data_IF_199084185957
#
_entry.id   IF_199084185957
#
_cell.length_a   1.000
_cell.length_b   1.000
_cell.length_c   1.000
_cell.angle_alpha   90.00
_cell.angle_beta   90.00
_cell.angle_gamma   90.00
#
_symmetry.space_group_name_H-M   'P 1'
#
loop_
_entity.id
_entity.type
_entity.pdbx_description
1 polymer ?
#
# COMPACT_ATOMS: atom_id res chain seq x y z
N UNK A 1 28.89 -27.22 -38.50
CA UNK A 1 28.95 -26.43 -37.10
C UNK A 1 27.63 -27.58 -36.70
N UNK A 2 27.54 -28.22 -35.62
CA UNK A 2 27.35 -29.34 -35.12
C UNK A 2 25.70 -28.34 -34.45
N UNK A 3 25.18 -29.14 -34.53
CA UNK A 3 23.66 -28.93 -33.81
C UNK A 3 23.20 -27.78 -32.59
N UNK A 4 24.12 -29.02 -31.84
CA UNK A 4 24.73 -28.45 -30.44
C UNK A 4 24.95 -26.88 -30.43
N UNK A 5 26.22 -26.73 -31.49
CA UNK A 5 27.22 -25.37 -31.22
C UNK A 5 25.95 -24.78 -31.59
N UNK A 6 25.34 -24.78 -32.15
CA UNK A 6 24.29 -23.75 -32.77
C UNK A 6 23.47 -23.59 -31.68
N UNK A 7 22.69 -24.41 -31.24
CA UNK A 7 21.28 -24.05 -30.15
C UNK A 7 22.28 -23.86 -28.93
N UNK A 8 23.70 -23.77 -28.53
CA UNK A 8 24.04 -23.29 -27.10
C UNK A 8 24.33 -21.50 -27.90
N UNK A 9 24.97 -21.64 -29.11
CA UNK A 9 24.77 -19.98 -29.84
C UNK A 9 23.44 -19.02 -29.89
N UNK A 10 22.41 -19.90 -29.90
CA UNK A 10 21.06 -19.05 -29.67
C UNK A 10 20.88 -18.85 -28.57
N UNK A 11 21.03 -19.88 -27.36
CA UNK A 11 21.06 -19.52 -26.05
C UNK A 11 21.40 -18.73 -25.37
N UNK A 12 22.82 -18.17 -25.53
CA UNK A 12 23.75 -17.20 -25.34
C UNK A 12 23.02 -15.71 -25.81
N UNK A 13 22.91 -15.76 -27.06
CA UNK A 13 22.45 -14.61 -27.48
C UNK A 13 20.87 -14.54 -26.89
N UNK A 14 19.82 -15.05 -27.28
CA UNK A 14 18.64 -14.57 -26.41
C UNK A 14 19.07 -14.22 -24.92
N UNK A 15 19.87 -15.21 -23.89
CA UNK A 15 19.97 -14.50 -22.85
C UNK A 15 20.24 -13.23 -22.40
N UNK A 16 21.87 -12.84 -23.26
CA UNK A 16 22.20 -11.22 -23.68
C UNK A 16 21.16 -10.74 -23.43
N UNK A 17 20.36 -10.80 -24.46
CA UNK A 17 18.55 -9.86 -25.61
C UNK A 17 18.42 -9.95 -24.02
N UNK A 18 17.60 -10.68 -23.47
CA UNK A 18 17.04 -10.74 -22.55
C UNK A 18 17.67 -10.06 -20.93
N UNK A 19 18.86 -9.97 -20.87
CA UNK A 19 19.62 -9.27 -20.11
C UNK A 19 19.69 -7.72 -20.67
N UNK A 20 19.85 -7.60 -21.92
CA UNK A 20 19.87 -5.85 -22.40
C UNK A 20 18.46 -5.50 -21.96
N UNK A 21 17.39 -6.28 -22.46
CA UNK A 21 16.26 -5.66 -22.45
C UNK A 21 16.02 -5.17 -20.74
N UNK A 22 16.23 -6.26 -19.70
CA UNK A 22 15.74 -5.90 -18.34
C UNK A 22 16.86 -4.38 -17.60
N UNK A 23 17.69 -4.30 -18.21
CA UNK A 23 18.67 -3.34 -17.71
C UNK A 23 18.76 -2.05 -18.42
N UNK A 24 17.86 -2.00 -19.45
CA UNK A 24 17.50 -0.77 -20.47
C UNK A 24 15.91 -0.54 -20.23
N UNK A 25 15.24 -1.72 -19.57
CA UNK A 25 13.71 -1.46 -18.75
C UNK A 25 13.90 -0.56 -17.55
N UNK A 26 15.11 -1.11 -16.56
CA UNK A 26 15.19 -0.81 -15.22
C UNK A 26 15.85 0.87 -15.50
N UNK A 27 16.59 0.92 -16.27
CA UNK A 27 17.09 2.21 -16.60
C UNK A 27 15.70 3.44 -17.17
N UNK A 28 14.96 2.86 -17.54
CA UNK A 28 14.30 3.82 -18.27
C UNK A 28 13.12 4.18 -17.15
N UNK A 29 12.50 3.12 -15.96
CA UNK A 29 12.08 2.66 -15.14
C UNK A 29 12.72 4.29 -13.86
N UNK A 30 13.80 3.99 -13.63
CA UNK A 30 14.65 4.87 -13.07
C UNK A 30 14.43 6.36 -13.16
N UNK A 31 14.79 6.91 -14.60
CA UNK A 31 14.65 7.95 -15.32
C UNK A 31 13.02 8.74 -15.21
N UNK A 32 11.91 7.59 -15.30
CA UNK A 32 10.58 8.10 -14.96
C UNK A 32 10.40 8.74 -13.95
N UNK A 33 10.86 7.55 -12.93
CA UNK A 33 10.46 7.57 -10.94
C UNK A 33 10.97 9.59 -11.37
N UNK A 34 12.25 9.85 -11.70
CA UNK A 34 13.08 10.62 -11.59
C UNK A 34 12.65 12.31 -12.34
N UNK A 35 12.33 12.20 -13.15
CA UNK A 35 11.36 13.15 -14.28
C UNK A 35 9.98 13.16 -13.42
N UNK A 36 9.27 12.53 -12.79
CA UNK A 36 7.74 12.42 -11.91
C UNK A 36 8.38 13.16 -10.89
N UNK A 37 9.28 12.98 -10.42
CA UNK A 37 9.65 13.39 -9.15
C UNK A 37 10.01 15.23 -9.12
N UNK A 38 10.93 15.13 -10.01
CA UNK A 38 11.88 16.78 -10.95
C UNK A 38 9.92 17.72 -11.14
N UNK A 39 9.38 17.15 -11.81
CA UNK A 39 8.00 18.05 -12.07
C UNK A 39 7.11 18.43 -11.15
N UNK A 40 7.00 17.71 -9.60
CA UNK A 40 6.36 18.09 -8.71
C UNK A 40 6.99 18.21 -7.40
N UNK A 41 8.28 18.97 -7.93
CA UNK A 41 9.18 19.13 -6.55
C UNK A 41 9.88 18.21 -5.30
N UNK A 42 9.12 17.27 -5.88
CA UNK A 42 9.40 15.96 -4.90
C UNK A 42 10.98 14.89 -4.99
N UNK A 43 11.29 14.02 -4.07
CA UNK A 43 12.19 13.29 -4.65
C UNK A 43 12.18 11.83 -4.67
N UNK A 44 12.86 11.66 -5.27
CA UNK A 44 12.97 10.02 -6.02
C UNK A 44 14.54 9.79 -4.76
N UNK A 45 14.04 8.39 -4.23
CA UNK A 45 15.32 7.66 -3.40
C UNK A 45 15.42 6.63 -4.16
N UNK A 46 16.22 6.19 -4.67
CA UNK A 46 17.18 5.37 -4.97
C UNK A 46 17.63 4.41 -4.41
N UNK A 47 17.15 3.97 -3.65
CA UNK A 47 17.56 3.02 -2.75
C UNK A 47 16.26 2.00 -2.02
N UNK A 48 16.74 0.73 -1.16
CA UNK A 48 15.38 0.20 -0.49
C UNK A 48 15.86 0.88 0.76
N UNK A 49 14.60 0.80 1.34
CA UNK A 49 14.72 1.87 2.86
C UNK A 49 13.72 0.10 3.60
N UNK A 50 14.09 -0.24 4.79
CA UNK A 50 13.40 -1.03 5.61
C UNK A 50 12.71 -0.15 6.73
N UNK A 51 12.96 0.83 6.80
CA UNK A 51 12.66 1.78 8.17
C UNK A 51 11.26 2.11 7.72
N UNK A 52 11.20 2.65 6.74
CA UNK A 52 9.54 3.68 6.13
C UNK A 52 8.20 2.49 6.82
N UNK A 53 8.60 1.29 6.73
CA UNK A 53 7.35 0.41 7.14
C UNK A 53 7.81 -0.60 8.04
N UNK A 54 8.59 -0.27 8.39
CA UNK A 54 9.12 -1.07 10.13
C UNK A 54 8.02 -1.26 10.99
N UNK A 55 7.34 -0.14 11.45
CA UNK A 55 6.54 -0.18 12.29
C UNK A 55 4.98 -0.41 12.24
N UNK A 56 5.25 -0.45 11.28
CA UNK A 56 3.81 -0.53 10.42
C UNK A 56 3.12 -2.12 10.46
N UNK A 57 1.76 -2.27 10.67
CA UNK A 57 1.10 -3.62 11.10
C UNK A 57 -0.03 -3.87 10.50
N UNK A 58 -0.84 -3.19 9.96
CA UNK A 58 -2.01 -3.11 8.84
C UNK A 58 -1.73 -3.81 7.71
N UNK A 59 -2.42 -4.28 6.77
CA UNK A 59 -2.35 -4.22 5.72
C UNK A 59 -1.76 -3.03 4.36
N UNK A 60 -0.81 -3.88 3.53
CA UNK A 60 -0.17 -4.64 3.33
C UNK A 60 1.07 -5.14 4.10
N UNK A 61 1.58 -4.36 5.39
CA UNK A 61 2.21 -4.59 6.08
C UNK A 61 2.45 -5.53 6.97
N UNK A 62 3.52 -6.09 8.24
CA UNK A 62 3.66 -6.94 8.92
C UNK A 62 3.62 -8.32 8.37
N UNK A 63 3.38 -8.65 7.07
CA UNK A 63 3.31 -9.69 7.21
C UNK A 63 4.85 -10.82 6.19
N UNK A 64 5.06 -11.79 6.67
CA UNK A 64 6.08 -12.48 5.60
C UNK A 64 7.58 -11.74 6.17
N UNK A 65 8.68 -11.78 5.03
CA UNK A 65 10.26 -11.56 5.46
C UNK A 65 10.65 -10.64 4.24
N UNK A 66 11.89 -10.16 4.57
CA UNK A 66 12.75 -9.64 3.46
C UNK A 66 11.67 -8.09 3.27
N UNK A 67 10.96 -7.65 4.21
CA UNK A 67 10.23 -6.44 4.14
C UNK A 67 11.11 -5.43 3.62
N UNK A 68 10.56 -4.76 2.98
CA UNK A 68 11.31 -3.44 2.16
C UNK A 68 10.49 -2.84 1.12
N UNK A 69 10.64 -1.01 1.37
CA UNK A 69 10.23 -0.57 0.16
C UNK A 69 11.18 0.28 -0.76
N UNK A 70 11.09 0.25 -1.92
CA UNK A 70 11.66 0.69 -3.25
C UNK A 70 11.00 1.47 -3.85
N UNK A 71 11.27 2.22 -5.00
CA UNK A 71 11.09 3.13 -5.90
C UNK A 71 10.16 4.46 -5.35
N UNK A 72 10.62 5.06 -3.99
CA UNK A 72 10.36 6.02 -3.06
C UNK A 72 10.01 7.11 -3.69
N UNK A 73 9.06 7.59 -3.71
CA UNK A 73 8.40 9.09 -3.85
C UNK A 73 8.50 9.60 -3.11
N UNK A 74 8.86 10.93 -2.69
CA UNK A 74 8.07 11.81 -1.31
C UNK A 74 8.35 13.15 -1.70
N UNK A 75 7.37 13.91 -1.26
CA UNK A 75 7.36 15.44 -0.85
C UNK A 75 6.25 15.92 -0.18
N UNK A 76 5.77 16.83 -0.63
CA UNK A 76 3.61 17.24 -0.17
C UNK A 76 3.35 17.19 -1.23
N UNK A 77 1.87 17.01 -0.71
CA UNK A 77 0.90 17.56 -1.17
C UNK A 77 -0.29 18.00 -0.67
N UNK A 78 -1.02 19.15 -0.93
CA UNK A 78 -1.77 19.78 -0.06
C UNK A 78 -1.20 20.49 1.21
N UNK A 79 -0.02 20.69 1.17
CA UNK A 79 0.68 21.17 2.81
C UNK A 79 0.71 20.03 3.89
N UNK A 80 0.65 18.52 3.45
CA UNK A 80 0.95 17.08 3.98
C UNK A 80 1.86 16.39 3.55
N UNK A 81 3.09 16.03 3.97
CA UNK A 81 3.55 15.00 3.91
C UNK A 81 3.16 13.99 2.78
N UNK A 82 3.78 13.42 2.22
CA UNK A 82 3.00 12.48 0.82
C UNK A 82 4.36 11.55 0.50
N UNK A 83 4.04 10.43 0.20
CA UNK A 83 4.85 9.63 -0.50
C UNK A 83 4.27 8.41 -1.45
N UNK A 84 4.72 8.01 -2.58
CA UNK A 84 4.18 6.70 -2.86
C UNK A 84 5.90 5.76 -3.26
N UNK A 85 5.56 4.48 -2.84
CA UNK A 85 6.40 3.41 -2.83
C UNK A 85 5.78 1.88 -3.29
N UNK A 86 6.70 1.24 -3.79
CA UNK A 86 6.68 0.02 -4.19
C UNK A 86 6.79 -0.77 -2.11
N UNK A 87 6.22 -1.52 -2.06
CA UNK A 87 6.51 -2.65 -0.62
C UNK A 87 6.25 -4.09 -1.27
N UNK A 88 7.38 -4.43 -0.92
CA UNK A 88 7.63 -5.66 -1.07
C UNK A 88 8.09 -6.91 0.27
N UNK A 89 7.25 -8.27 0.01
CA UNK A 89 7.81 -9.00 1.09
C UNK A 89 7.52 -10.45 0.14
N UNK A 90 8.34 -11.68 1.26
CA UNK A 90 8.46 -12.91 1.00
C UNK A 90 7.77 -13.64 1.72
N UNK A 91 6.50 -14.76 1.34
CA UNK A 91 6.47 -15.81 2.34
C UNK A 91 7.21 -17.16 1.74
N UNK A 92 6.98 -17.88 2.65
CA UNK A 92 7.49 -19.46 2.22
C UNK A 92 6.35 -20.33 2.66
N UNK A 93 6.16 -21.08 1.92
CA UNK A 93 5.53 -22.26 1.88
C UNK A 93 6.22 -23.79 1.58
N UNK A 94 5.58 -24.77 2.46
CA UNK A 94 6.10 -26.27 2.51
C UNK A 94 4.75 -26.64 1.94
N UNK A 95 4.85 -27.69 0.83
CA UNK A 95 3.99 -28.80 0.53
C UNK A 95 3.82 -30.40 1.52
N UNK A 96 2.97 -30.68 1.54
CA UNK A 96 2.91 -32.40 2.29
C UNK A 96 4.28 -32.86 1.40
N UNK A 97 5.14 -33.04 0.67
CA UNK A 97 5.72 -33.52 0.37
C UNK A 97 7.52 -33.13 0.81
N UNK A 98 7.04 -32.14 1.37
CA UNK A 98 8.70 -31.27 2.00
C UNK A 98 9.19 -30.58 0.76
N UNK A 99 8.67 -30.22 -0.38
CA UNK A 99 8.99 -29.31 -1.03
C UNK A 99 8.82 -27.44 -0.59
N UNK A 100 9.70 -27.03 -0.37
CA UNK A 100 9.46 -25.44 -0.24
C UNK A 100 9.63 -24.64 -1.45
N UNK A 101 8.18 -24.03 -1.33
CA UNK A 101 8.34 -22.61 -2.48
C UNK A 101 8.17 -21.49 -1.96
N UNK A 102 8.83 -20.34 -2.53
CA UNK A 102 8.68 -18.74 -2.16
C UNK A 102 7.99 -18.10 -3.18
N UNK A 103 7.10 -17.01 -2.61
CA UNK A 103 6.32 -16.09 -3.25
C UNK A 103 6.48 -14.83 -2.74
N UNK A 104 6.88 -14.02 -3.79
CA UNK A 104 6.95 -12.45 -3.50
C UNK A 104 5.91 -11.46 -3.88
N UNK A 105 5.60 -10.76 -3.00
CA UNK A 105 4.38 -10.08 -2.85
C UNK A 105 4.96 -9.11 -3.11
N UNK A 106 3.87 -8.14 -3.94
CA UNK A 106 4.86 -6.35 -4.37
C UNK A 106 3.11 -5.76 -4.24
N UNK A 107 3.44 -4.69 -3.66
CA UNK A 107 2.16 -3.72 -3.62
C UNK A 107 2.83 -2.23 -4.19
N UNK A 108 1.99 -1.27 -4.66
CA UNK A 108 1.81 -0.25 -4.51
C UNK A 108 1.48 0.47 -3.55
N UNK A 109 1.83 1.54 -2.97
CA UNK A 109 1.13 2.15 -2.01
C UNK A 109 1.72 3.63 -2.18
N UNK A 110 0.43 4.58 -1.79
CA UNK A 110 0.61 5.44 -1.25
C UNK A 110 0.25 6.38 -0.20
N UNK A 111 0.96 6.89 0.70
CA UNK A 111 0.73 7.64 1.89
C UNK A 111 0.39 9.25 2.19
N UNK A 112 -0.09 10.09 2.89
CA UNK A 112 -0.44 11.15 3.20
C UNK A 112 -0.51 11.58 4.57
N UNK A 113 0.30 12.18 5.58
CA UNK A 113 0.63 13.02 6.66
C UNK A 113 -0.92 12.94 6.92
N UNK A 114 -0.91 12.79 8.43
CA UNK A 114 -2.07 12.75 9.71
C UNK A 114 -1.75 14.23 10.20
N UNK A 115 -2.90 15.14 10.91
CA UNK A 115 -2.35 16.16 11.57
C UNK A 115 -1.88 15.49 13.08
N UNK A 116 -2.93 14.01 13.53
CA UNK A 116 -2.22 13.91 14.73
C UNK A 116 -1.76 12.12 14.58
N UNK A 117 -0.76 11.78 15.00
CA UNK A 117 -1.22 9.67 14.75
C UNK A 117 -2.91 9.42 15.21
N UNK A 118 -2.99 7.89 14.95
CA UNK A 118 -4.10 7.67 15.05
C UNK A 118 -4.10 6.17 15.35
N UNK A 119 -5.19 5.80 16.69
CA UNK A 119 -4.91 4.31 15.99
C UNK A 119 -4.78 3.33 14.75
N UNK A 120 -5.02 2.08 14.59
CA UNK A 120 -4.77 1.38 13.79
C UNK A 120 -6.41 1.40 13.24
N UNK A 121 -6.99 1.83 12.18
CA UNK A 121 -8.17 1.49 11.16
C UNK A 121 -7.96 1.25 9.94
N UNK A 122 -7.99 0.35 10.02
CA UNK A 122 -8.37 -0.69 8.07
C UNK A 122 -9.44 -0.98 7.69
N UNK A 123 -9.57 -0.05 6.34
CA UNK A 123 -10.40 -0.49 5.58
C UNK A 123 -10.32 -1.90 4.12
N UNK A 124 -11.19 -2.83 3.60
CA UNK A 124 -10.54 -3.27 3.03
C UNK A 124 -12.07 -3.74 2.16
N UNK A 125 -11.79 -3.78 0.72
CA UNK A 125 -12.99 -4.19 0.32
C UNK A 125 -13.76 -5.76 0.50
N UNK A 126 -15.08 -5.70 0.98
CA UNK A 126 -15.11 -7.28 1.82
C UNK A 126 -16.03 -8.16 0.13
N UNK A 127 -14.82 -9.39 0.06
CA UNK A 127 -14.85 -10.04 -1.01
C UNK A 127 -15.65 -11.36 -0.28
N UNK A 128 -16.81 -11.71 -1.12
CA UNK A 128 -17.74 -12.95 -0.77
C UNK A 128 -16.44 -14.09 -0.43
N UNK A 129 -15.18 -13.93 -1.03
CA UNK A 129 -14.51 -15.52 -0.81
C UNK A 129 -13.47 -15.16 0.18
N UNK A 130 -13.99 -14.11 1.40
CA UNK A 130 -12.50 -14.26 2.60
C UNK A 130 -13.34 -13.93 3.85
N UNK A 131 -15.11 -14.42 3.65
CA UNK A 131 -15.78 -14.57 4.96
C UNK A 131 -15.03 -16.20 5.86
N UNK A 132 -14.19 -16.31 5.18
CA UNK A 132 -13.76 -17.41 6.29
C UNK A 132 -12.01 -17.28 6.94
N UNK A 133 -11.48 -16.08 6.28
CA UNK A 133 -10.25 -16.09 6.74
C UNK A 133 -10.16 -15.17 7.97
N UNK A 134 -10.41 -16.11 9.56
CA UNK A 134 -10.48 -15.50 10.75
C UNK A 134 -9.10 -15.87 10.90
N UNK A 135 -8.16 -15.93 10.98
CA UNK A 135 -6.81 -15.99 11.10
C UNK A 135 -5.97 -14.36 10.68
N UNK A 136 -5.60 -14.27 12.26
CA UNK A 136 -4.62 -13.00 12.69
C UNK A 136 -5.30 -11.87 13.59
N UNK A 137 -5.93 -12.18 14.34
CA UNK A 137 -5.71 -10.77 15.05
C UNK A 137 -6.31 -9.91 15.53
N UNK A 138 -6.87 -9.20 14.03
CA UNK A 138 -7.69 -7.80 14.39
C UNK A 138 -9.26 -7.97 14.72
N UNK A 139 -9.94 -7.85 15.16
CA UNK A 139 -11.49 -7.90 15.25
C UNK A 139 -12.09 -6.99 14.91
N UNK A 140 -13.27 -7.91 13.90
CA UNK A 140 -13.77 -6.59 12.62
C UNK A 140 -15.03 -6.16 13.83
N UNK A 141 -14.89 -4.43 13.09
CA UNK A 141 -15.85 -3.93 13.44
C UNK A 141 -16.94 -3.87 12.63
N UNK A 142 -18.30 -4.36 13.25
CA UNK A 142 -19.62 -4.27 12.36
C UNK A 142 -20.49 -2.92 12.72
N UNK A 143 -20.51 -1.95 11.97
CA UNK A 143 -21.39 -0.74 11.86
C UNK A 143 -22.44 -1.21 11.83
N UNK A 144 -23.67 -0.36 12.34
CA UNK A 144 -25.20 0.00 12.41
C UNK A 144 -25.37 0.03 10.85
N UNK A 145 -24.60 -0.36 9.57
CA UNK A 145 -24.90 0.06 8.71
C UNK A 145 -24.94 -1.32 7.77
N UNK A 146 -26.11 -1.69 7.04
CA UNK A 146 -25.22 -2.77 6.47
C UNK A 146 -24.80 -2.75 5.30
N UNK A 147 -25.48 -1.70 4.07
CA UNK A 147 -24.79 -1.87 3.22
C UNK A 147 -23.35 -1.70 2.90
N UNK A 148 -23.07 -0.99 4.17
CA UNK A 148 -21.59 -0.55 3.94
C UNK A 148 -20.84 -1.92 4.48
N UNK A 149 -21.18 -2.64 5.78
CA UNK A 149 -20.76 -3.99 6.30
C UNK A 149 -20.16 -4.82 4.76
N UNK A 150 -21.49 -4.76 3.88
CA UNK A 150 -21.60 -5.32 3.02
C UNK A 150 -20.51 -5.17 1.90
N UNK A 151 -20.08 -4.41 1.68
CA UNK A 151 -18.98 -3.48 0.85
C UNK A 151 -17.32 -3.74 1.35
N UNK A 152 -17.20 -2.83 2.76
CA UNK A 152 -16.28 -3.00 3.37
C UNK A 152 -16.07 -3.82 4.50
N UNK A 153 -14.61 -4.28 4.94
CA UNK A 153 -14.61 -4.99 6.42
C UNK A 153 -13.43 -3.92 6.97
N UNK A 154 -13.94 -3.75 8.35
CA UNK A 154 -13.49 -2.41 8.92
C UNK A 154 -12.75 -3.29 10.36
N UNK A 155 -11.38 -3.08 10.26
CA UNK A 155 -10.83 -3.76 11.45
C UNK A 155 -10.11 -2.48 12.02
N UNK A 156 -10.47 -2.47 13.26
CA UNK A 156 -10.12 -1.23 14.41
C UNK A 156 -9.71 -1.52 15.97
N UNK A 157 -9.73 -0.61 16.58
CA UNK A 157 -10.06 -0.59 18.24
C UNK A 157 -11.56 -0.72 17.74
N UNK A 158 -12.49 -1.57 18.91
CA UNK A 158 -14.09 -1.59 19.35
C UNK A 158 -13.96 -0.28 20.33
N UNK A 159 -13.74 0.89 19.62
CA UNK A 159 -13.63 1.81 20.84
C UNK A 159 -14.08 2.82 20.09
N UNK A 160 -14.59 3.78 20.55
CA UNK A 160 -14.89 5.48 20.29
C UNK A 160 -14.46 5.85 18.94
N UNK A 161 -13.23 5.73 19.06
CA UNK A 161 -12.78 6.41 17.65
C UNK A 161 -12.89 6.17 16.50
N UNK A 162 -12.76 4.67 15.82
CA UNK A 162 -13.31 3.63 14.91
C UNK A 162 -14.58 4.17 14.68
N UNK A 163 -15.36 4.64 15.70
CA UNK A 163 -17.07 5.07 15.08
C UNK A 163 -17.17 6.64 15.00
N UNK A 164 -16.58 7.55 15.53
CA UNK A 164 -16.29 8.77 15.46
C UNK A 164 -15.40 9.28 14.21
N UNK A 165 -14.77 8.39 13.87
CA UNK A 165 -14.07 8.31 12.06
C UNK A 165 -15.13 7.82 11.34
N UNK A 166 -15.47 6.45 11.40
CA UNK A 166 -16.55 6.05 10.32
C UNK A 166 -18.15 6.57 10.66
N UNK A 167 -18.07 7.85 10.85
CA UNK A 167 -19.16 8.55 11.17
C UNK A 167 -20.28 8.87 9.76
N UNK A 168 -21.84 8.60 9.51
CA UNK A 168 -22.31 8.69 8.33
C UNK A 168 -22.26 9.51 7.22
N UNK A 169 -21.35 10.50 7.35
CA UNK A 169 -20.59 11.32 5.79
C UNK A 169 -19.57 11.01 5.17
N UNK A 170 -18.88 10.18 6.61
CA UNK A 170 -17.52 9.13 5.90
C UNK A 170 -17.80 7.79 5.13
N UNK A 171 -18.90 7.17 5.46
CA UNK A 171 -19.38 5.97 5.16
C UNK A 171 -20.38 6.20 4.20
N UNK A 172 -20.84 7.50 3.88
CA UNK A 172 -20.90 7.74 2.17
C UNK A 172 -19.99 7.77 1.33
N UNK A 173 -18.63 8.95 2.17
CA UNK A 173 -17.91 9.18 1.22
C UNK A 173 -17.07 7.71 0.43
N UNK A 174 -17.02 7.22 1.46
CA UNK A 174 -16.29 5.72 1.21
C UNK A 174 -17.38 5.07 0.21
N UNK A 175 -18.33 5.05 0.07
CA UNK A 175 -19.29 4.65 -0.55
C UNK A 175 -19.45 4.64 -2.62
N UNK A 176 -18.73 6.17 -2.44
CA UNK A 176 -18.44 6.72 -3.89
C UNK A 176 -17.70 5.66 -4.40
N UNK A 177 -17.42 5.89 -5.73
CA UNK A 177 -17.50 4.84 -6.90
C UNK A 177 -16.03 5.11 -7.17
N UNK A 178 -15.21 6.16 -6.81
CA UNK A 178 -13.51 5.77 -6.74
C UNK A 178 -12.98 5.33 -5.58
N UNK A 179 -13.88 5.67 -4.14
CA UNK A 179 -13.15 4.85 -2.95
C UNK A 179 -14.15 3.42 -3.03
N UNK A 180 -14.70 3.20 -3.50
CA UNK A 180 -14.93 1.93 -3.48
C UNK A 180 -14.70 0.82 -4.10
N UNK A 181 -14.12 -0.45 -2.82
CA UNK A 181 -13.02 -1.48 -3.87
C UNK A 181 -11.97 -1.03 -3.66
N UNK A 182 -11.67 0.02 -2.98
CA UNK A 182 -10.25 0.60 -2.42
C UNK A 182 -9.30 -0.20 -1.39
N UNK A 183 -8.47 -0.09 -1.26
CA UNK A 183 -8.01 -0.49 -0.01
C UNK A 183 -7.31 0.79 0.97
N UNK A 184 -7.87 0.55 2.59
CA UNK A 184 -7.23 2.27 2.99
C UNK A 184 -6.82 1.61 4.29
N UNK A 185 -5.35 2.10 5.29
CA UNK A 185 -5.31 2.01 6.45
C UNK A 185 -4.65 3.61 6.99
N UNK A 186 -5.22 3.75 8.54
CA UNK A 186 -5.20 4.47 8.93
C UNK A 186 -4.02 3.94 10.20
N UNK A 187 -2.79 4.49 10.29
CA UNK A 187 -1.89 3.75 11.38
C UNK A 187 -0.65 4.42 11.56
N UNK A 188 -0.68 5.36 12.75
CA UNK A 188 0.13 5.88 13.30
C UNK A 188 -0.42 7.54 12.76
N UNK A 189 1.04 8.25 12.17
CA UNK A 189 0.99 9.39 11.47
C UNK A 189 0.55 9.42 10.30
N UNK A 190 -0.15 8.44 9.37
CA UNK A 190 -0.61 8.72 7.60
C UNK A 190 -1.47 7.75 7.76
N UNK A 191 -2.45 8.43 6.69
CA UNK A 191 -3.20 7.34 5.99
C UNK A 191 -2.66 6.99 4.67
N UNK A 192 -2.42 5.74 4.42
CA UNK A 192 -2.25 4.64 2.98
C UNK A 192 -3.29 4.53 2.61
N UNK A 193 -3.25 4.53 1.29
CA UNK A 193 -3.69 3.86 0.06
C UNK A 193 -2.68 2.84 -0.42
N UNK A 194 -3.13 1.25 -0.97
CA UNK A 194 -2.92 0.25 -1.61
C UNK A 194 -2.93 -0.45 -2.50
N UNK A 195 -2.12 -1.38 -3.52
CA UNK A 195 -2.84 -1.97 -4.71
C UNK A 195 -2.06 -2.93 -4.80
N UNK A 196 -2.17 -4.50 -5.16
CA UNK A 196 -1.44 -5.05 -5.71
C UNK A 196 -0.20 -4.40 -7.21
N UNK A 197 1.02 -5.06 -7.03
CA UNK A 197 2.11 -4.89 -8.14
C UNK A 197 2.92 -3.44 -7.84
N UNK A 198 3.20 -3.27 -9.35
CA UNK A 198 4.57 -2.19 -9.22
C UNK A 198 3.24 -1.01 -9.27
N UNK A 199 4.37 -0.09 -8.81
CA UNK A 199 4.22 2.05 -8.59
C UNK A 199 3.36 2.23 -9.76
N UNK A 200 2.36 2.04 -10.13
CA UNK A 200 2.00 3.13 -11.29
C UNK A 200 2.20 4.71 -11.22
N UNK A 201 2.39 5.18 -11.60
CA UNK A 201 2.97 7.19 -11.46
C UNK A 201 1.67 7.65 -12.00
N UNK A 202 -0.19 7.16 -12.83
CA UNK A 202 -0.51 7.84 -13.35
C UNK A 202 -1.30 7.83 -12.15
N UNK A 203 -1.60 6.70 -11.29
CA UNK A 203 -2.13 6.74 -9.78
C UNK A 203 -1.69 7.36 -8.95
N UNK A 204 -0.83 8.11 -8.34
CA UNK A 204 -0.48 8.61 -7.55
C UNK A 204 -1.24 9.51 -6.84
N UNK A 205 -1.78 10.82 -8.04
CA UNK A 205 -2.12 12.03 -7.78
C UNK A 205 -3.57 11.56 -7.21
N UNK A 206 -4.25 10.51 -8.53
CA UNK A 206 -5.69 10.25 -7.78
C UNK A 206 -5.61 9.63 -6.59
N UNK A 207 -4.69 8.65 -6.39
CA UNK A 207 -4.54 8.20 -4.87
C UNK A 207 -4.49 9.66 -3.66
N UNK A 208 -3.19 10.54 -3.73
CA UNK A 208 -3.60 11.37 -2.85
C UNK A 208 -5.29 12.05 -2.73
N UNK A 209 -5.39 12.20 -3.93
CA UNK A 209 -6.80 13.27 -3.33
C UNK A 209 -7.65 12.67 -2.84
N UNK A 210 -8.27 11.28 -3.32
CA UNK A 210 -8.74 10.28 -2.07
C UNK A 210 -8.96 9.99 -0.54
N UNK A 211 -7.00 10.05 -0.01
CA UNK A 211 -6.78 9.87 0.72
C UNK A 211 -7.22 11.48 1.69
N UNK A 212 -6.91 12.54 0.38
CA UNK A 212 -6.97 14.52 1.42
C UNK A 212 -8.17 14.23 1.55
N UNK A 213 -9.55 13.60 0.69
CA UNK A 213 -10.82 13.97 0.79
C UNK A 213 -11.35 12.90 2.30
N UNK A 214 -10.73 11.84 2.34
CA UNK A 214 -10.63 10.93 3.12
C UNK A 214 -10.29 12.25 4.71
N UNK A 215 -9.07 12.41 5.01
CA UNK A 215 -8.84 13.06 5.81
C UNK A 215 -9.25 14.51 6.43
N UNK A 216 -9.76 14.88 5.28
CA UNK A 216 -10.83 16.14 5.47
C UNK A 216 -12.42 16.03 5.89
N UNK A 217 -12.88 14.65 5.97
CA UNK A 217 -13.90 14.47 6.59
C UNK A 217 -13.94 13.67 8.09
N UNK A 218 -12.74 13.51 8.48
CA UNK A 218 -12.09 12.86 9.94
C UNK A 218 -12.44 14.32 10.84
N UNK A 219 -13.45 14.03 11.75
CA UNK A 219 -13.85 15.00 12.83
C UNK A 219 -12.76 16.04 13.59
N UNK A 220 -12.94 17.41 13.94
CA UNK A 220 -11.29 18.12 14.30
C UNK A 220 -11.20 17.54 15.84
N UNK A 221 -12.50 17.01 16.68
CA UNK A 221 -12.23 16.74 17.72
C UNK A 221 -11.56 15.15 17.99
N UNK A 222 -11.61 14.62 17.10
CA UNK A 222 -10.86 13.36 16.69
C UNK A 222 -9.12 13.48 16.84
N UNK A 223 -8.79 14.51 16.24
CA UNK A 223 -7.50 15.24 16.30
C UNK A 223 -7.02 15.47 17.62
N UNK A 224 -8.25 16.66 17.83
CA UNK A 224 -7.88 17.16 19.03
C UNK A 224 -7.74 15.81 20.07
N UNK A 225 -8.12 15.42 19.89
CA UNK A 225 -8.50 13.88 21.29
C UNK A 225 -6.59 13.50 21.04
N UNK A 226 -6.09 13.15 19.86
CA UNK A 226 -4.76 12.26 20.29
C UNK A 226 -3.29 13.58 20.10
N UNK A 227 -3.64 14.68 19.54
CA UNK A 227 -3.10 15.90 19.21
C UNK A 227 -2.49 17.01 20.68
N UNK A 228 -3.60 16.75 21.34
CA UNK A 228 -3.34 17.01 22.85
C UNK A 228 -2.71 16.39 24.20
N UNK A 229 -2.37 15.47 23.68
CA UNK A 229 -1.59 14.28 24.74
C UNK A 229 -0.09 14.69 24.94
N UNK A 230 0.54 15.39 24.15
CA UNK A 230 1.83 15.85 24.23
C UNK A 230 2.17 17.35 24.46
N UNK A 231 1.56 18.22 24.73
CA UNK A 231 1.74 19.83 25.30
C UNK A 231 2.07 19.66 26.80
#
# INVERSE_FOLDING_TARGET
MDSVALLATLGVVLTVVVVAAAVVMNSRRHQALQAWAAQRGWRYLDRRNTELTRALRGGPFGTGSSRHADEVLEGEYVGRPARSFRYTYVTRSTDGQGRTSQTNHRFHVVSLGLPAPLPRIELTPENALTRVANALGARDVDLEHEDFNRAWRVQGPPDQVTYDVLHPRMMERLMAEDLRGQRLLIEGDAIFWWDRGSPDLATVDPALARLTAVVELVPSFVWDNFGGRHA
#
